data_IF_823680171200
#
_entry.id   IF_823680171200
#
_cell.length_a   1.000
_cell.length_b   1.000
_cell.length_c   1.000
_cell.angle_alpha   90.00
_cell.angle_beta   90.00
_cell.angle_gamma   90.00
#
_symmetry.space_group_name_H-M   'P 1'
#
loop_
_entity.id
_entity.type
_entity.pdbx_description
1 polymer ?
#
# COMPACT_ATOMS: atom_id res chain seq x y z
N UNK A 1 18.90 -14.28 7.04
CA UNK A 1 18.61 -14.02 7.86
C UNK A 1 16.85 -13.13 8.34
N UNK A 2 15.64 -13.43 7.43
CA UNK A 2 14.67 -12.77 7.74
C UNK A 2 13.88 -13.66 8.67
N UNK A 3 14.73 -15.12 8.44
CA UNK A 3 13.81 -16.35 9.85
C UNK A 3 14.92 -16.10 10.58
N UNK A 4 15.80 -15.60 11.13
CA UNK A 4 16.36 -15.09 12.01
C UNK A 4 15.67 -13.90 12.85
N UNK A 5 15.64 -13.15 12.37
CA UNK A 5 15.10 -11.92 13.10
C UNK A 5 13.46 -12.09 13.04
N UNK A 6 12.64 -13.44 12.59
CA UNK A 6 10.79 -13.69 13.22
C UNK A 6 11.48 -14.45 14.16
N UNK A 7 12.77 -15.42 14.57
CA UNK A 7 13.14 -16.22 15.08
C UNK A 7 13.36 -15.25 16.85
N UNK A 8 14.40 -14.29 16.83
CA UNK A 8 14.73 -13.26 17.63
C UNK A 8 13.54 -12.83 18.42
N UNK A 9 12.69 -11.99 17.57
CA UNK A 9 11.34 -11.31 17.87
C UNK A 9 10.29 -11.93 18.40
N UNK A 10 10.29 -13.20 17.76
CA UNK A 10 8.66 -13.79 17.90
C UNK A 10 7.53 -13.13 16.73
N UNK A 11 8.11 -12.04 16.31
CA UNK A 11 7.03 -11.22 15.45
C UNK A 11 6.63 -11.61 14.14
N UNK A 12 5.47 -11.64 13.47
CA UNK A 12 5.61 -11.81 11.93
C UNK A 12 6.53 -10.51 11.27
N UNK A 13 7.78 -11.00 10.21
CA UNK A 13 8.25 -10.23 9.81
C UNK A 13 7.73 -9.62 8.14
N UNK A 14 7.57 -8.15 7.97
CA UNK A 14 6.97 -7.40 6.94
C UNK A 14 8.39 -7.06 6.26
N UNK A 15 8.81 -7.33 4.91
CA UNK A 15 9.77 -6.77 4.50
C UNK A 15 9.43 -5.73 3.44
N UNK A 16 9.55 -4.09 3.81
CA UNK A 16 9.18 -2.90 3.10
C UNK A 16 10.33 -2.37 2.01
N UNK A 17 10.01 -1.99 1.14
CA UNK A 17 10.76 -1.43 0.33
C UNK A 17 10.99 -2.00 -0.75
N UNK A 18 9.74 -2.82 -1.30
CA UNK A 18 9.82 -3.89 -2.26
C UNK A 18 9.02 -3.58 -3.56
N UNK A 19 10.17 -3.30 -4.60
CA UNK A 19 9.69 -2.75 -6.05
C UNK A 19 9.47 -3.50 -7.11
N UNK A 20 10.09 -5.00 -7.07
CA UNK A 20 10.23 -5.44 -8.00
C UNK A 20 9.28 -7.41 -7.83
N UNK A 21 8.55 -8.06 -8.48
CA UNK A 21 8.36 -9.35 -8.39
C UNK A 21 9.18 -10.32 -8.10
N UNK A 22 10.10 -10.60 -8.37
CA UNK A 22 11.47 -11.20 -8.21
C UNK A 22 11.79 -11.56 -6.55
N UNK A 23 11.93 -9.93 -6.13
CA UNK A 23 12.47 -9.56 -4.63
C UNK A 23 11.02 -9.86 -4.23
N UNK A 24 9.75 -9.55 -3.82
CA UNK A 24 9.14 -10.51 -3.10
C UNK A 24 8.60 -11.64 -3.23
N UNK A 25 8.54 -12.68 -4.32
CA UNK A 25 8.83 -13.88 -4.19
C UNK A 25 9.98 -14.54 -2.89
N UNK A 26 11.82 -13.88 -3.40
CA UNK A 26 12.41 -13.93 -2.77
C UNK A 26 12.45 -13.64 -0.71
N UNK A 27 11.89 -12.79 -0.96
CA UNK A 27 11.17 -12.34 0.41
C UNK A 27 10.64 -13.51 1.24
N UNK A 28 9.09 -13.70 0.01
CA UNK A 28 8.26 -14.86 0.64
C UNK A 28 8.96 -16.00 1.46
N UNK A 29 9.63 -16.49 0.28
CA UNK A 29 10.59 -17.79 0.45
C UNK A 29 11.74 -17.91 1.14
N UNK A 30 11.97 -16.64 2.18
CA UNK A 30 13.23 -16.62 3.31
C UNK A 30 11.92 -16.18 4.27
N UNK A 31 10.85 -16.23 4.25
CA UNK A 31 9.88 -16.37 5.44
C UNK A 31 9.25 -14.90 5.99
N UNK A 32 9.37 -14.25 4.81
CA UNK A 32 8.58 -12.69 5.53
C UNK A 32 6.83 -13.51 5.49
N UNK A 33 6.26 -12.35 6.33
CA UNK A 33 5.11 -12.55 6.81
C UNK A 33 4.13 -11.95 5.99
N UNK A 34 4.52 -10.99 5.24
CA UNK A 34 4.14 -9.72 4.48
C UNK A 34 5.06 -9.12 3.28
N UNK A 35 4.21 -8.56 2.24
CA UNK A 35 5.44 -7.56 1.39
C UNK A 35 4.30 -5.41 1.43
N UNK A 36 5.56 -5.39 1.48
CA UNK A 36 5.43 -3.42 1.44
C UNK A 36 5.79 -3.14 0.26
N UNK A 37 4.93 -3.06 -0.58
CA UNK A 37 5.41 -2.44 -1.52
C UNK A 37 5.68 -0.78 -1.88
N UNK A 38 6.44 -0.42 -1.53
CA UNK A 38 7.45 1.20 -1.48
C UNK A 38 8.47 1.54 -1.88
N UNK A 39 8.95 2.75 -2.47
CA UNK A 39 9.69 3.42 -3.19
C UNK A 39 10.13 4.24 -1.88
N UNK A 40 9.64 4.60 -0.55
CA UNK A 40 10.11 5.47 0.14
C UNK A 40 9.63 6.56 -0.19
N UNK A 41 8.53 6.81 -0.99
CA UNK A 41 8.15 7.93 -1.46
C UNK A 41 9.28 9.23 -2.09
N UNK A 42 10.02 8.12 -3.02
CA UNK A 42 10.90 9.09 -3.84
C UNK A 42 11.78 9.38 -3.04
N UNK A 43 12.19 8.93 -2.00
CA UNK A 43 13.08 9.20 -1.25
C UNK A 43 14.83 8.60 -1.22
N UNK A 44 14.38 7.69 -1.79
CA UNK A 44 15.87 6.51 -1.62
C UNK A 44 16.76 6.65 -3.00
N UNK A 45 15.76 6.00 -3.66
CA UNK A 45 16.41 6.47 -5.22
C UNK A 45 15.91 7.35 -5.75
N UNK A 46 16.51 7.92 -6.82
CA UNK A 46 16.18 8.75 -7.89
C UNK A 46 16.17 8.11 -9.50
N UNK A 47 15.17 8.58 -9.75
CA UNK A 47 14.87 7.53 -10.78
C UNK A 47 13.99 6.44 -10.81
N UNK A 48 13.49 5.42 -10.06
CA UNK A 48 12.60 4.44 -9.23
C UNK A 48 11.69 5.00 -10.01
N UNK A 49 11.03 3.59 -10.13
CA UNK A 49 9.18 4.14 -11.06
C UNK A 49 8.32 4.08 -9.62
N UNK A 50 7.05 5.18 -9.94
CA UNK A 50 6.04 4.78 -8.67
C UNK A 50 5.37 3.59 -8.60
N UNK A 51 5.59 3.50 -6.79
CA UNK A 51 5.32 2.22 -6.41
C UNK A 51 4.27 1.46 -6.90
N UNK A 52 2.83 2.41 -7.08
CA UNK A 52 1.85 2.02 -8.06
C UNK A 52 1.75 1.30 -9.16
N UNK A 53 2.74 1.53 -9.94
CA UNK A 53 2.97 0.76 -11.08
C UNK A 53 3.72 -0.69 -11.31
N UNK A 54 4.18 -0.57 -10.36
CA UNK A 54 4.93 -2.26 -10.07
C UNK A 54 3.53 -2.58 -8.75
N UNK A 55 2.80 -2.19 -8.37
CA UNK A 55 1.73 -2.71 -7.61
C UNK A 55 0.89 -3.99 -8.41
N UNK A 56 0.69 -3.81 -9.04
CA UNK A 56 0.08 -5.10 -9.92
C UNK A 56 1.05 -6.41 -10.19
N UNK A 57 2.02 -6.28 -10.72
CA UNK A 57 3.12 -7.35 -11.40
C UNK A 57 3.48 -7.89 -9.90
N UNK A 58 3.75 -7.13 -8.75
CA UNK A 58 4.23 -7.72 -7.61
C UNK A 58 2.84 -8.53 -6.57
N UNK A 59 1.87 -7.98 -7.09
CA UNK A 59 0.27 -8.65 -6.59
C UNK A 59 -0.04 -10.00 -6.80
N UNK A 60 0.41 -10.17 -8.24
CA UNK A 60 0.21 -11.37 -9.23
C UNK A 60 1.41 -12.21 -8.62
N UNK A 61 2.52 -11.97 -8.78
CA UNK A 61 3.86 -12.76 -8.25
C UNK A 61 3.45 -13.01 -6.67
N UNK A 62 3.26 -12.30 -5.79
CA UNK A 62 2.28 -13.19 -4.62
C UNK A 62 1.36 -14.06 -4.13
N UNK A 63 0.64 -13.51 -5.12
CA UNK A 63 -0.44 -14.70 -5.31
C UNK A 63 -1.68 -15.24 -4.31
N UNK A 64 -1.56 -14.26 -3.22
CA UNK A 64 -2.55 -14.15 -2.53
C UNK A 64 -1.43 -14.87 -1.11
N UNK A 65 -0.06 -15.18 -1.33
CA UNK A 65 0.65 -15.96 -0.15
C UNK A 65 0.83 -15.44 0.87
N UNK A 66 0.80 -13.52 0.91
CA UNK A 66 1.06 -13.02 2.24
C UNK A 66 0.02 -11.87 2.02
N UNK A 67 -0.07 -11.16 3.10
CA UNK A 67 -0.86 -9.65 2.94
C UNK A 67 0.15 -8.61 2.20
N UNK A 68 -0.58 -8.02 1.56
CA UNK A 68 0.58 -6.45 0.29
C UNK A 68 -0.09 -5.54 0.97
N UNK A 69 0.60 -4.72 1.95
CA UNK A 69 0.81 -3.62 2.20
C UNK A 69 0.95 -2.53 1.07
N UNK A 70 0.90 -1.13 0.93
CA UNK A 70 0.89 0.01 -0.53
C UNK A 70 1.52 0.92 0.22
N UNK A 71 2.33 1.64 -0.11
CA UNK A 71 2.37 3.15 0.33
C UNK A 71 3.12 4.11 -0.56
N UNK A 72 3.33 5.31 -1.06
CA UNK A 72 3.95 5.98 -2.24
C UNK A 72 3.12 7.04 -2.73
N UNK A 73 3.01 8.15 -3.04
CA UNK A 73 2.06 9.05 -3.27
C UNK A 73 0.62 9.11 -3.04
N UNK A 74 0.00 8.60 -1.94
CA UNK A 74 -1.62 8.52 -1.28
C UNK A 74 -2.22 9.40 -0.70
N UNK A 75 -2.65 10.13 -1.43
CA UNK A 75 -3.03 11.49 -0.39
C UNK A 75 -4.59 11.95 -0.66
N UNK A 76 -5.27 11.11 -1.51
CA UNK A 76 -6.75 11.07 -1.59
C UNK A 76 -7.05 9.46 -1.79
N UNK A 77 -8.78 10.23 -1.05
CA UNK A 77 -9.54 8.13 -0.96
C UNK A 77 -9.49 7.37 -2.23
N UNK A 78 -9.40 8.49 -3.55
CA UNK A 78 -9.31 7.66 -4.69
C UNK A 78 -8.43 6.61 -5.08
N UNK A 79 -6.90 7.13 -4.28
CA UNK A 79 -5.59 6.60 -4.82
C UNK A 79 -5.57 5.27 -3.68
N UNK A 80 -6.33 5.43 -2.52
CA UNK A 80 -6.76 4.57 -1.65
C UNK A 80 -7.67 3.06 -2.48
N UNK A 81 -8.51 3.75 -2.94
CA UNK A 81 -9.14 2.97 -3.70
C UNK A 81 -8.90 1.79 -5.23
N UNK A 82 -7.78 2.86 -6.07
CA UNK A 82 -6.90 2.17 -7.07
C UNK A 82 -6.02 1.30 -6.30
N UNK A 83 -5.37 1.90 -5.13
CA UNK A 83 -4.40 0.92 -5.05
C UNK A 83 -4.67 -0.07 -4.61
N UNK A 84 -6.13 -0.53 -3.99
CA UNK A 84 -6.80 -1.62 -3.10
C UNK A 84 -7.61 -2.63 -4.65
N UNK A 85 -7.61 -2.11 -5.34
CA UNK A 85 -8.47 -2.85 -6.45
C UNK A 85 -7.36 -3.27 -7.70
N UNK A 86 -5.59 -2.86 -7.14
CA UNK A 86 -4.41 -2.74 -8.04
C UNK A 86 -3.73 -4.44 -7.40
N UNK A 87 -4.43 -4.52 -5.77
CA UNK A 87 -3.65 -6.00 -5.40
C UNK A 87 -3.43 -5.48 -4.16
N UNK A 88 -3.20 -4.60 -3.67
CA UNK A 88 -3.07 -4.32 -2.14
C UNK A 88 -4.12 -5.02 -0.94
N UNK A 89 -3.65 -5.31 0.07
CA UNK A 89 -4.57 -5.20 1.01
C UNK A 89 -4.80 -4.02 2.05
N UNK A 90 -3.91 -3.57 2.69
CA UNK A 90 -3.26 -2.52 3.22
C UNK A 90 -2.86 -1.37 2.12
N UNK A 91 -3.53 0.15 3.11
CA UNK A 91 -3.00 1.34 2.50
C UNK A 91 -2.14 2.38 3.23
N UNK A 92 -1.11 2.10 3.20
CA UNK A 92 -0.30 3.27 3.71
C UNK A 92 -0.09 4.77 3.54
N UNK A 93 -0.18 5.63 4.48
CA UNK A 93 -0.11 7.47 4.24
C UNK A 93 1.15 7.85 5.04
N UNK A 94 1.60 8.46 4.58
CA UNK A 94 2.86 9.16 5.27
C UNK A 94 2.42 10.79 5.13
N UNK A 95 3.24 11.63 4.10
CA UNK A 95 3.14 13.32 4.41
C UNK A 95 1.51 13.68 4.47
N UNK A 96 1.03 13.27 4.30
CA UNK A 96 -0.55 14.00 4.56
C UNK A 96 -0.70 13.86 6.00
N UNK A 97 -0.45 12.90 6.60
CA UNK A 97 -0.54 12.99 8.04
C UNK A 97 0.07 13.65 8.70
N UNK A 98 2.11 13.86 8.84
CA UNK A 98 2.74 14.63 8.84
C UNK A 98 2.30 16.23 8.59
N UNK A 99 1.44 16.52 7.70
CA UNK A 99 1.00 17.99 7.21
C UNK A 99 0.02 17.90 8.68
N UNK A 100 -1.19 17.26 9.02
CA UNK A 100 -2.11 17.04 9.78
C UNK A 100 -1.51 17.49 11.21
N UNK A 101 -0.64 16.74 11.38
CA UNK A 101 0.47 17.00 12.80
C UNK A 101 1.15 18.17 13.02
N UNK A 102 1.56 18.86 11.99
CA UNK A 102 2.18 20.08 12.04
C UNK A 102 1.88 21.24 12.00
N UNK A 103 -0.15 20.97 11.61
CA UNK A 103 -0.94 22.34 11.45
C UNK A 103 -1.70 22.07 12.83
N UNK A 104 -2.12 20.84 13.35
CA UNK A 104 -3.15 20.73 14.15
C UNK A 104 -3.07 19.58 15.19
N UNK A 105 -1.08 18.99 15.58
CA UNK A 105 -1.65 18.21 16.50
C UNK A 105 -2.26 16.85 16.18
N UNK A 106 -2.31 16.46 17.74
CA UNK A 106 -3.37 15.01 17.17
C UNK A 106 -4.89 15.40 16.69
N UNK A 107 -4.92 16.56 16.46
CA UNK A 107 -6.81 16.61 16.05
C UNK A 107 -6.30 16.65 14.55
N UNK A 108 -5.33 17.30 14.19
CA UNK A 108 -4.57 17.57 12.79
C UNK A 108 -4.40 16.33 12.13
N UNK A 109 -4.30 15.19 12.65
CA UNK A 109 -3.96 13.71 12.21
C UNK A 109 -5.33 13.26 12.28
N UNK A 110 -5.72 13.38 13.16
CA UNK A 110 -7.57 12.80 12.69
C UNK A 110 -8.12 13.39 11.80
N UNK A 111 -8.17 14.46 11.47
CA UNK A 111 -8.90 14.97 10.42
C UNK A 111 -8.55 14.86 9.11
N UNK A 112 -7.16 14.64 8.80
CA UNK A 112 -6.64 13.62 8.17
C UNK A 112 -7.15 12.60 7.05
N UNK A 113 -7.22 11.66 8.51
CA UNK A 113 -7.87 10.27 8.55
C UNK A 113 -9.43 10.15 8.35
N UNK A 114 -10.17 11.31 8.99
CA UNK A 114 -11.55 11.40 8.69
C UNK A 114 -11.90 11.90 7.49
N UNK A 115 -10.64 12.66 7.29
CA UNK A 115 -11.37 13.27 5.82
C UNK A 115 -10.76 12.18 4.31
N UNK A 116 -9.62 11.39 4.79
CA UNK A 116 -9.41 10.42 3.54
C UNK A 116 -10.91 9.13 4.03
N UNK A 117 -11.28 8.95 4.80
CA UNK A 117 -12.32 8.18 5.26
C UNK A 117 -13.97 8.59 4.43
N UNK A 118 -13.66 9.99 4.70
CA UNK A 118 -15.13 10.44 3.82
C UNK A 118 -14.79 10.24 2.09
N UNK A 119 -13.88 10.83 1.50
CA UNK A 119 -13.45 10.30 0.14
C UNK A 119 -13.30 9.37 -0.55
N UNK A 120 -12.88 8.17 0.68
CA UNK A 120 -13.05 6.31 0.40
C UNK A 120 -14.85 6.58 -0.25
N UNK A 121 -15.57 6.91 1.08
CA UNK A 121 -16.95 6.28 1.07
C UNK A 121 -17.38 6.79 -0.04
N UNK A 122 -17.02 8.60 -0.23
CA UNK A 122 -17.53 9.26 -1.51
C UNK A 122 -17.42 8.22 -3.07
N UNK A 123 -15.73 7.60 -2.85
CA UNK A 123 -15.35 7.38 -4.15
C UNK A 123 -16.10 5.85 -4.53
N UNK A 124 -16.18 5.10 -3.27
CA UNK A 124 -17.20 3.63 -3.40
C UNK A 124 -18.71 3.97 -3.92
N UNK A 125 -19.29 4.84 -3.32
CA UNK A 125 -20.78 5.17 -3.91
C UNK A 125 -20.60 5.42 -5.28
N UNK A 126 -19.78 6.41 -5.58
CA UNK A 126 -19.63 6.98 -7.53
C UNK A 126 -19.18 5.86 -8.51
N UNK A 127 -18.51 4.39 -7.97
CA UNK A 127 -18.29 3.21 -8.71
C UNK A 127 -19.16 2.37 -8.50
N UNK A 128 -19.73 2.05 -7.72
CA UNK A 128 -21.04 1.30 -6.87
C UNK A 128 -20.43 0.31 -6.04
N UNK A 129 -19.04 0.32 -5.62
CA UNK A 129 -18.85 -0.99 -5.34
C UNK A 129 -19.54 -0.19 -3.65
N UNK A 130 -19.82 -1.86 -2.80
CA UNK A 130 -20.70 -1.37 -1.60
C UNK A 130 -19.82 -2.30 -0.56
N UNK A 131 -19.15 -3.13 -0.75
CA UNK A 131 -17.89 -4.33 -0.17
C UNK A 131 -16.20 -3.79 -0.43
N UNK A 132 -15.58 -3.97 0.24
CA UNK A 132 -14.51 -4.40 -0.05
C UNK A 132 -13.87 -5.16 -0.91
N UNK A 133 -15.24 -5.91 -0.89
CA UNK A 133 -14.40 -7.72 -2.00
C UNK A 133 -14.90 -6.59 -3.12
N UNK A 134 -16.09 -5.90 -3.24
CA UNK A 134 -16.90 -5.51 -4.44
C UNK A 134 -15.40 -4.66 -5.14
N UNK A 135 -14.48 -3.18 -4.66
CA UNK A 135 -13.87 -2.61 -4.61
C UNK A 135 -11.82 -3.48 -5.28
N UNK A 136 -11.67 -4.46 -4.55
CA UNK A 136 -10.81 -5.31 -5.33
C UNK A 136 -11.06 -6.14 -6.40
N UNK A 137 -12.24 -6.55 -7.26
CA UNK A 137 -12.92 -6.78 -8.41
C UNK A 137 -12.93 -5.39 -9.22
N UNK A 138 -12.90 -4.25 -8.93
CA UNK A 138 -12.80 -2.95 -9.45
C UNK A 138 -11.62 -3.22 -10.95
N UNK A 139 -12.13 -3.12 -12.13
CA UNK A 139 -11.09 -3.10 -13.09
C UNK A 139 -10.64 -1.36 -13.27
N UNK A 140 -9.41 -1.11 -12.58
CA UNK A 140 -8.77 0.09 -13.41
C UNK A 140 -7.94 -0.07 -14.05
N UNK A 141 -8.34 0.97 -14.96
CA UNK A 141 -7.52 1.37 -16.02
C UNK A 141 -6.34 1.62 -15.36
N UNK A 142 -5.19 1.66 -16.37
CA UNK A 142 -3.88 1.83 -16.17
C UNK A 142 -2.90 2.28 -17.34
N UNK A 143 -2.11 3.22 -17.41
CA UNK A 143 -1.16 3.60 -18.58
C UNK A 143 -0.21 3.41 -18.02
N UNK A 144 0.17 2.45 -17.76
CA UNK A 144 1.50 1.69 -17.64
C UNK A 144 1.77 0.88 -18.41
N UNK A 145 1.62 0.52 -19.74
CA UNK A 145 2.27 0.48 -20.59
C UNK A 145 2.87 1.20 -21.62
#
# INVERSE_FOLDING_TARGET
>A
MISKLAGYSGLPIIIKGIQHPADAVAAITAGAAGIYVSNHGGRQLDGAPGAIEQLPAIAAAVDHRVPIIFDGGVQRGTHVLKALALGADLVGIGRPFSYGLALGGWQGVKDVADHLKMEINIAMQLTGCQTMADLKQMKVKTSFN
#
